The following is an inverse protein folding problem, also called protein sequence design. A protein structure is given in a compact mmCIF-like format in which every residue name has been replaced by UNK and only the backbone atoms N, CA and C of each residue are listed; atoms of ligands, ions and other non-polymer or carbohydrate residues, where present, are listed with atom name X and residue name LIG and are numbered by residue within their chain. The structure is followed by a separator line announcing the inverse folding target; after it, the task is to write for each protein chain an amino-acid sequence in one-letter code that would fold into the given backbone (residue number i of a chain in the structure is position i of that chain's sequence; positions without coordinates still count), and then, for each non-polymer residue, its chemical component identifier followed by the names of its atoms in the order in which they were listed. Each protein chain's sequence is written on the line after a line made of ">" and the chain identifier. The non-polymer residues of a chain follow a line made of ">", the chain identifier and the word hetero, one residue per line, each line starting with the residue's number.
data_IF_130904116640
#
_entry.id   IF_130904116640
#
_cell.length_a   1.000
_cell.length_b   1.000
_cell.length_c   1.000
_cell.angle_alpha   90.00
_cell.angle_beta   90.00
_cell.angle_gamma   90.00
#
_symmetry.space_group_name_H-M   'P 1'
#
loop_
_entity.id
_entity.type
_entity.pdbx_description
1 polymer ?
#
# COMPACT_ATOMS: atom_id res chain seq x y z
N UNK A 1 -27.29 -27.99 -40.58
CA UNK A 1 -26.50 -26.86 -40.85
C UNK A 1 -27.61 -25.67 -40.22
N UNK A 2 -27.87 -25.26 -38.74
CA UNK A 2 -28.16 -24.72 -38.11
C UNK A 2 -28.30 -24.74 -36.42
N UNK A 3 -26.97 -25.66 -36.00
CA UNK A 3 -27.39 -25.56 -34.32
C UNK A 3 -25.62 -24.69 -34.10
N UNK A 4 -26.23 -22.80 -34.65
CA UNK A 4 -25.39 -22.24 -33.43
C UNK A 4 -25.91 -22.12 -32.16
N UNK A 5 -24.42 -22.58 -32.03
CA UNK A 5 -23.88 -22.31 -30.80
C UNK A 5 -23.89 -21.00 -29.89
N UNK A 6 -25.23 -20.50 -29.32
CA UNK A 6 -24.95 -19.02 -28.84
C UNK A 6 -24.44 -19.43 -27.50
N UNK A 7 -23.00 -19.35 -27.55
CA UNK A 7 -21.90 -19.10 -26.11
C UNK A 7 -22.49 -17.33 -25.56
N UNK A 8 -23.47 -18.01 -24.33
CA UNK A 8 -23.52 -16.69 -23.38
C UNK A 8 -21.98 -16.71 -22.98
N UNK A 9 -21.40 -15.63 -23.29
CA UNK A 9 -20.57 -14.46 -22.56
C UNK A 9 -20.67 -14.16 -21.55
N UNK A 10 -20.60 -14.83 -20.25
CA UNK A 10 -21.19 -14.17 -18.98
C UNK A 10 -19.84 -13.47 -18.81
N UNK A 11 -20.05 -12.24 -18.79
CA UNK A 11 -19.22 -11.14 -17.94
C UNK A 11 -18.87 -11.54 -16.57
N UNK A 12 -17.80 -11.96 -16.13
CA UNK A 12 -17.70 -12.66 -14.52
C UNK A 12 -18.29 -11.50 -13.74
N UNK A 13 -19.72 -12.00 -13.19
CA UNK A 13 -20.41 -11.42 -12.36
C UNK A 13 -19.47 -10.99 -11.20
N UNK A 14 -19.48 -9.70 -10.81
CA UNK A 14 -18.54 -9.42 -9.71
C UNK A 14 -19.24 -9.64 -8.69
N UNK A 15 -19.63 -9.92 -7.58
CA UNK A 15 -20.51 -10.26 -6.20
C UNK A 15 -20.80 -9.25 -5.88
N UNK A 16 -22.20 -9.33 -5.87
CA UNK A 16 -23.00 -8.29 -5.55
C UNK A 16 -22.17 -7.34 -4.02
N UNK A 17 -21.85 -8.54 -2.95
CA UNK A 17 -21.11 -7.89 -2.26
C UNK A 17 -19.68 -7.11 -2.12
N UNK A 18 -19.13 -7.61 -3.55
CA UNK A 18 -17.38 -6.71 -3.78
C UNK A 18 -18.10 -5.34 -4.64
N UNK A 19 -19.29 -5.49 -5.04
CA UNK A 19 -19.84 -3.68 -5.98
C UNK A 19 -20.38 -3.45 -4.78
N UNK A 20 -21.50 -3.99 -3.61
CA UNK A 20 -21.30 -3.02 -2.58
C UNK A 20 -20.75 -2.20 -1.60
N UNK A 21 -19.64 -3.08 -1.45
CA UNK A 21 -18.36 -2.65 -0.73
C UNK A 21 -17.50 -1.33 -1.58
N UNK A 22 -17.50 -1.53 -3.09
CA UNK A 22 -17.06 -0.30 -3.49
C UNK A 22 -17.50 0.63 -3.32
N UNK A 23 -19.01 0.23 -3.92
CA UNK A 23 -19.79 1.70 -3.87
C UNK A 23 -19.93 2.20 -2.29
N UNK A 24 -19.63 1.69 -1.13
CA UNK A 24 -19.97 2.01 0.27
C UNK A 24 -18.18 2.85 0.77
N UNK A 25 -17.26 2.19 -0.15
CA UNK A 25 -16.01 2.76 0.30
C UNK A 25 -16.17 4.27 -0.78
N UNK A 26 -16.41 4.08 -1.99
CA UNK A 26 -16.50 5.52 -2.80
C UNK A 26 -17.25 6.39 -1.72
N UNK A 27 -18.72 6.14 -1.91
CA UNK A 27 -19.55 7.06 -1.52
C UNK A 27 -19.20 7.47 0.06
N UNK A 28 -18.60 6.73 1.30
CA UNK A 28 -17.90 7.32 1.88
C UNK A 28 -16.53 8.32 1.86
N UNK A 29 -15.33 7.95 0.92
CA UNK A 29 -14.48 8.69 0.11
C UNK A 29 -15.39 10.75 -0.27
N UNK A 30 -15.82 10.45 -1.04
CA UNK A 30 -16.80 11.17 -1.51
C UNK A 30 -17.67 11.97 -0.43
N UNK A 31 -18.04 11.68 0.61
CA UNK A 31 -18.53 12.24 1.63
C UNK A 31 -17.64 13.11 2.56
N UNK A 32 -16.78 12.48 3.06
CA UNK A 32 -15.46 13.14 3.87
C UNK A 32 -14.72 14.24 2.58
N UNK A 33 -14.65 13.69 1.58
CA UNK A 33 -13.94 14.86 0.74
C UNK A 33 -14.68 16.16 0.76
N UNK A 34 -16.27 16.03 0.43
CA UNK A 34 -17.30 17.29 0.64
C UNK A 34 -16.95 17.88 2.22
N UNK A 35 -17.31 17.12 2.88
CA UNK A 35 -16.89 17.63 4.01
C UNK A 35 -15.78 18.47 4.33
N UNK A 36 -14.52 17.73 3.90
CA UNK A 36 -13.14 19.08 4.13
C UNK A 36 -13.42 19.70 3.24
N UNK A 37 -14.15 20.14 2.03
CA UNK A 37 -14.09 20.94 1.17
C UNK A 37 -14.71 22.20 1.79
N UNK A 38 -16.38 22.16 2.56
CA UNK A 38 -17.03 22.53 3.25
C UNK A 38 -16.05 23.76 3.79
N UNK A 39 -14.94 22.93 4.83
CA UNK A 39 -13.89 23.70 5.68
C UNK A 39 -13.02 24.72 4.75
N UNK A 40 -12.80 24.62 3.84
CA UNK A 40 -11.77 25.79 2.98
C UNK A 40 -11.79 27.32 3.05
N UNK A 41 -13.38 27.85 3.01
CA UNK A 41 -13.73 29.28 3.07
C UNK A 41 -13.53 29.62 4.44
N UNK A 42 -13.59 28.93 5.55
CA UNK A 42 -13.67 29.66 6.94
C UNK A 42 -12.36 29.12 6.97
N UNK A 43 -11.57 28.33 6.67
CA UNK A 43 -10.04 27.77 7.44
C UNK A 43 -9.03 28.42 6.46
N UNK A 44 -9.28 28.47 5.38
CA UNK A 44 -7.94 28.90 4.25
C UNK A 44 -8.18 30.59 3.73
N UNK A 45 -7.11 30.65 3.69
CA UNK A 45 -7.02 32.18 2.78
C UNK A 45 -6.61 31.53 1.50
N UNK A 46 -6.77 32.52 0.10
CA UNK A 46 -6.59 32.55 -0.81
C UNK A 46 -4.87 31.74 -1.37
N UNK A 47 -3.81 32.26 -0.75
CA UNK A 47 -2.33 31.58 -0.80
C UNK A 47 -2.54 30.51 -0.35
N UNK A 48 -3.35 29.94 0.62
CA UNK A 48 -3.27 28.95 1.74
C UNK A 48 -4.08 28.47 0.71
N UNK A 49 -4.55 28.01 -0.34
CA UNK A 49 -5.71 27.33 -1.02
C UNK A 49 -4.81 26.93 -2.14
N UNK A 50 -4.20 27.53 -2.98
CA UNK A 50 -3.01 27.40 -3.66
C UNK A 50 -2.20 26.96 -3.35
N UNK A 51 -1.46 27.41 -2.22
CA UNK A 51 -0.60 26.31 -1.36
C UNK A 51 -1.17 24.69 -1.20
N UNK A 52 -2.42 24.70 -0.75
CA UNK A 52 -2.88 23.58 -0.80
C UNK A 52 -3.41 22.67 -2.25
N UNK A 53 -3.27 22.91 -3.21
CA UNK A 53 -3.81 22.66 -4.64
C UNK A 53 -2.09 22.44 -5.00
N UNK A 54 -1.29 23.13 -4.94
CA UNK A 54 0.20 23.22 -5.36
C UNK A 54 0.73 21.79 -4.76
N UNK A 55 0.22 21.43 -3.05
CA UNK A 55 0.54 20.72 -2.77
C UNK A 55 0.03 19.24 -2.81
N UNK A 56 -1.15 19.25 -3.34
CA UNK A 56 -1.81 18.09 -4.23
C UNK A 56 -1.73 17.96 -5.42
N UNK A 57 -1.00 18.29 -5.85
CA UNK A 57 -0.43 18.41 -7.16
C UNK A 57 1.20 17.56 -7.31
N UNK A 58 1.58 18.03 -6.52
CA UNK A 58 2.72 17.29 -5.90
C UNK A 58 2.78 16.07 -5.34
N UNK A 59 1.60 15.93 -4.60
CA UNK A 59 1.54 14.55 -3.94
C UNK A 59 0.98 13.41 -4.96
N UNK A 60 0.25 13.81 -5.70
CA UNK A 60 0.01 13.22 -6.86
C UNK A 60 0.98 12.72 -8.11
N UNK A 61 1.54 14.03 -8.37
CA UNK A 61 2.99 13.21 -9.18
C UNK A 61 3.58 12.76 -8.59
N UNK A 62 4.21 12.39 -7.21
CA UNK A 62 4.88 11.69 -6.88
C UNK A 62 4.38 10.31 -6.66
N UNK A 63 3.39 10.16 -5.97
CA UNK A 63 2.38 8.83 -5.65
C UNK A 63 2.55 8.49 -7.15
N UNK A 64 1.56 8.56 -8.35
CA UNK A 64 1.80 8.29 -9.57
C UNK A 64 3.47 8.07 -10.70
N UNK A 65 4.10 8.79 -10.38
CA UNK A 65 5.02 8.86 -11.42
C UNK A 65 6.25 8.45 -10.57
N UNK A 66 6.28 8.06 -9.46
CA UNK A 66 6.98 7.31 -8.50
C UNK A 66 6.98 6.04 -7.90
N UNK A 67 6.06 6.21 -6.75
CA UNK A 67 5.57 5.25 -6.19
C UNK A 67 5.31 3.66 -6.54
N UNK A 68 4.18 4.19 -7.72
CA UNK A 68 3.79 2.94 -8.57
C UNK A 68 4.49 2.33 -9.23
N UNK A 69 5.39 3.22 -10.32
CA UNK A 69 6.76 2.62 -10.95
C UNK A 69 7.81 1.87 -10.02
N UNK A 70 8.12 2.52 -9.28
CA UNK A 70 9.20 1.68 -7.99
C UNK A 70 7.88 0.38 -7.63
N UNK A 71 7.18 0.50 -6.87
CA UNK A 71 6.05 -0.49 -6.53
C UNK A 71 5.96 -1.95 -7.35
N UNK A 72 5.76 -0.90 -9.11
CA UNK A 72 6.03 -2.49 -9.94
C UNK A 72 6.75 -3.02 -10.39
N UNK A 73 8.24 -1.98 -10.35
CA UNK A 73 9.47 -2.71 -10.81
C UNK A 73 10.21 -3.41 -9.83
N UNK A 74 9.27 -3.17 -8.26
CA UNK A 74 10.30 -4.56 -7.41
C UNK A 74 9.16 -5.42 -7.91
N UNK A 75 7.87 -5.43 -7.87
CA UNK A 75 6.74 -6.80 -7.92
C UNK A 75 7.24 -7.08 -9.40
N UNK A 76 8.05 -6.78 -10.09
CA UNK A 76 8.19 -7.73 -11.68
C UNK A 76 9.91 -8.17 -11.42
N UNK A 77 11.05 -7.43 -10.36
CA UNK A 77 12.06 -8.13 -9.79
C UNK A 77 11.88 -9.09 -9.25
N UNK A 78 10.79 -9.29 -8.17
CA UNK A 78 10.97 -10.19 -7.61
C UNK A 78 10.20 -11.75 -8.61
N UNK A 79 9.63 -11.46 -8.89
CA UNK A 79 8.93 -12.53 -10.49
C UNK A 79 10.16 -13.11 -11.20
N UNK A 80 11.32 -12.04 -11.19
CA UNK A 80 12.14 -12.34 -12.77
C UNK A 80 13.18 -12.65 -11.64
N UNK A 81 13.61 -12.81 -10.67
CA UNK A 81 14.33 -13.37 -9.91
C UNK A 81 14.32 -14.81 -9.50
N UNK A 82 13.32 -15.08 -9.80
CA UNK A 82 12.81 -17.00 -9.96
C UNK A 82 12.56 -17.08 -8.27
N UNK A 83 12.11 -16.67 -7.65
CA UNK A 83 11.76 -16.91 -5.92
C UNK A 83 11.21 -17.92 -5.97
N UNK A 84 11.79 -18.96 -5.34
CA UNK A 84 11.04 -20.21 -5.24
C UNK A 84 10.07 -20.24 -4.24
N UNK A 85 9.61 -19.01 -3.45
CA UNK A 85 8.64 -18.19 -2.67
C UNK A 85 7.16 -18.79 -3.09
N UNK A 86 6.44 -19.22 -2.42
CA UNK A 86 5.02 -19.22 -2.89
C UNK A 86 4.03 -17.94 -2.73
N UNK A 87 3.37 -17.85 -4.23
CA UNK A 87 3.09 -16.17 -4.14
C UNK A 87 2.42 -15.45 -3.20
N UNK A 88 1.98 -16.10 -2.07
CA UNK A 88 1.24 -15.71 -1.20
C UNK A 88 2.93 -14.99 -0.29
N UNK A 89 3.64 -15.96 0.07
CA UNK A 89 5.31 -15.36 0.46
C UNK A 89 5.53 -14.20 -0.31
N UNK A 90 5.78 -14.54 -1.50
CA UNK A 90 6.18 -12.96 -2.40
C UNK A 90 5.53 -11.67 -2.17
N UNK A 91 4.09 -11.76 -1.96
CA UNK A 91 2.80 -10.59 -1.38
C UNK A 91 3.18 -10.26 -0.66
N UNK A 92 3.83 -10.89 0.82
CA UNK A 92 3.90 -10.49 2.03
C UNK A 92 5.47 -9.58 2.32
N UNK A 93 6.34 -10.75 1.30
CA UNK A 93 7.62 -9.68 1.28
C UNK A 93 7.65 -8.66 0.42
N UNK A 94 6.50 -8.16 -1.02
CA UNK A 94 6.84 -7.03 -1.48
C UNK A 94 6.00 -6.47 -0.80
N UNK A 95 4.86 -6.35 0.15
CA UNK A 95 4.22 -5.82 1.06
C UNK A 95 4.54 -5.02 1.94
N UNK A 96 5.90 -5.85 2.52
CA UNK A 96 6.68 -5.51 3.54
C UNK A 96 7.85 -4.22 3.19
N UNK A 97 8.70 -4.70 1.96
CA UNK A 97 9.71 -3.51 1.53
C UNK A 97 8.72 -2.36 0.72
N UNK A 98 7.76 -2.82 0.47
CA UNK A 98 6.92 -1.15 -0.25
C UNK A 98 6.31 -0.08 1.26
N UNK A 99 6.05 -1.39 2.39
CA UNK A 99 5.41 -0.04 3.61
C UNK A 99 6.74 0.70 4.12
N UNK A 100 7.75 -0.79 4.16
CA UNK A 100 9.44 0.13 4.72
C UNK A 100 9.82 0.97 3.86
N UNK A 101 9.81 1.48 2.80
CA UNK A 101 9.75 2.37 1.76
C UNK A 101 8.93 3.45 2.19
N UNK A 102 7.72 3.41 1.94
CA UNK A 102 6.53 4.84 2.23
C UNK A 102 7.40 5.35 3.59
N UNK A 103 7.24 4.45 4.61
CA UNK A 103 7.52 4.91 6.50
C UNK A 103 9.54 5.50 6.29
N UNK A 104 9.87 4.56 5.43
CA UNK A 104 11.80 5.86 5.03
C UNK A 104 11.01 6.99 4.79
N UNK A 105 10.64 7.23 3.45
CA UNK A 105 10.29 8.15 2.73
C UNK A 105 9.56 9.52 4.01
N UNK A 106 8.45 8.97 4.67
CA UNK A 106 7.73 9.97 5.34
C UNK A 106 8.99 10.34 6.73
N UNK A 107 9.39 9.20 7.30
CA UNK A 107 10.34 9.83 8.21
C UNK A 107 11.86 10.82 7.80
N UNK A 108 11.79 10.11 6.43
CA UNK A 108 13.19 11.29 5.63
C UNK A 108 12.44 12.62 5.57
N UNK A 109 11.38 13.27 5.54
CA UNK A 109 10.72 14.29 5.36
C UNK A 109 10.81 14.78 6.90
N UNK A 110 10.62 14.32 8.17
CA UNK A 110 10.26 14.30 9.30
C UNK A 110 12.02 14.68 9.56
N UNK A 111 13.04 13.56 9.59
CA UNK A 111 13.84 13.81 9.99
C UNK A 111 14.65 15.23 9.35
N UNK A 112 14.00 15.96 8.37
CA UNK A 112 14.52 16.84 7.84
C UNK A 112 14.08 18.42 8.28
N UNK A 113 12.64 17.87 8.58
CA UNK A 113 12.08 19.29 9.60
C UNK A 113 12.70 19.09 11.26
N UNK A 114 12.98 17.90 11.64
CA UNK A 114 13.51 17.97 12.71
C UNK A 114 15.11 18.25 13.03
N UNK A 115 15.71 18.84 11.71
CA UNK A 115 17.08 19.76 11.99
C UNK A 115 17.09 21.24 11.97
N UNK A 116 15.73 21.50 11.76
CA UNK A 116 15.06 23.04 12.17
C UNK A 116 13.86 23.49 13.10
N UNK A 117 13.16 22.42 13.37
CA UNK A 117 12.55 22.47 14.63
C UNK A 117 12.88 21.89 15.92
N UNK A 118 14.12 21.57 15.78
CA UNK A 118 14.41 20.52 17.42
C UNK A 118 14.09 21.22 18.56
N UNK A 119 14.00 22.35 19.10
CA UNK A 119 14.22 23.78 20.12
C UNK A 119 12.86 24.02 20.65
N UNK A 120 11.73 23.49 19.95
CA UNK A 120 9.71 23.81 19.83
C UNK A 120 9.41 22.31 19.99
N UNK A 121 9.08 21.86 21.14
CA UNK A 121 8.63 20.57 21.78
C UNK A 121 7.74 19.35 21.05
N UNK A 122 7.27 19.59 19.76
CA UNK A 122 6.82 18.69 19.23
C UNK A 122 7.37 17.55 18.32
N UNK A 123 8.32 17.85 18.22
CA UNK A 123 9.10 16.67 17.67
C UNK A 123 10.81 15.96 18.47
N UNK A 124 9.47 15.38 19.82
CA UNK A 124 10.90 15.01 20.96
C UNK A 124 11.38 13.51 20.57
N UNK A 125 10.89 12.71 19.75
CA UNK A 125 11.58 11.72 19.21
C UNK A 125 12.69 11.69 18.25
N UNK A 126 13.58 10.50 18.42
CA UNK A 126 14.78 10.34 18.12
C UNK A 126 14.31 9.78 16.47
N UNK A 127 13.70 10.30 15.49
CA UNK A 127 12.94 9.45 14.02
C UNK A 127 14.15 8.41 13.57
N UNK A 128 15.54 8.84 13.70
CA UNK A 128 15.90 7.79 13.10
C UNK A 128 16.24 6.62 13.78
N UNK A 129 16.28 6.24 15.28
CA UNK A 129 16.45 5.28 16.06
C UNK A 129 14.69 4.68 15.95
N UNK A 130 13.52 5.40 16.16
CA UNK A 130 12.42 4.95 15.74
C UNK A 130 11.90 4.10 14.52
N UNK A 131 13.03 4.70 13.53
CA UNK A 131 13.04 3.94 12.10
C UNK A 131 13.63 2.74 11.84
N UNK A 132 14.66 2.75 12.73
CA UNK A 132 15.41 1.75 12.89
C UNK A 132 14.49 0.46 13.37
N UNK A 133 14.04 0.51 14.90
CA UNK A 133 13.14 -0.11 15.38
C UNK A 133 11.91 -0.39 14.63
N UNK A 134 11.20 0.36 13.80
CA UNK A 134 10.29 -0.13 12.75
C UNK A 134 11.16 -1.06 11.74
N UNK A 135 11.90 -0.96 11.22
CA UNK A 135 12.51 -1.88 10.04
C UNK A 135 12.91 -3.65 10.69
N UNK A 136 13.44 -3.41 11.92
CA UNK A 136 13.69 -4.51 12.66
C UNK A 136 12.03 -5.10 13.04
N UNK A 137 11.12 -4.65 13.47
CA UNK A 137 10.05 -5.06 13.71
C UNK A 137 9.32 -5.63 12.65
N UNK A 138 9.43 -4.66 11.29
CA UNK A 138 8.84 -5.05 10.06
C UNK A 138 9.37 -6.60 9.40
N UNK A 139 10.82 -6.68 9.33
CA UNK A 139 11.42 -7.58 8.95
C UNK A 139 11.58 -8.54 9.76
N UNK A 140 11.35 -8.49 10.81
CA UNK A 140 10.78 -9.90 12.09
C UNK A 140 9.51 -10.37 11.10
N UNK A 141 8.48 -9.71 11.76
CA UNK A 141 7.44 -10.01 11.13
C UNK A 141 7.34 -10.66 10.10
N UNK A 142 7.51 -10.16 8.83
CA UNK A 142 7.58 -10.89 7.45
C UNK A 142 8.08 -12.03 7.63
N UNK A 143 9.31 -12.18 8.11
CA UNK A 143 9.93 -13.17 8.01
C UNK A 143 9.49 -14.31 8.02
N UNK A 144 9.00 -14.09 9.83
CA UNK A 144 8.29 -15.31 10.43
C UNK A 144 6.29 -15.21 9.90
N UNK A 145 6.18 -14.31 9.01
CA UNK A 145 5.19 -14.51 8.33
C UNK A 145 5.28 -15.53 6.86
N UNK A 146 6.62 -15.69 6.92
CA UNK A 146 7.08 -15.54 5.29
C UNK A 146 7.52 -17.30 6.07
N UNK A 147 8.13 -17.88 6.97
CA UNK A 147 8.03 -19.30 7.68
C UNK A 147 6.80 -19.94 7.96
N UNK A 148 5.92 -19.24 8.58
CA UNK A 148 5.19 -20.13 8.39
C UNK A 148 4.21 -20.19 7.50
N UNK A 149 4.30 -19.45 6.39
CA UNK A 149 3.63 -19.85 5.34
C UNK A 149 4.20 -21.28 4.35
N UNK A 150 5.80 -21.00 4.11
CA UNK A 150 6.11 -22.52 3.81
C UNK A 150 6.11 -23.67 4.35
N UNK A 151 6.38 -23.24 5.90
CA UNK A 151 6.24 -24.27 6.58
C UNK A 151 5.19 -25.46 6.93
N UNK A 152 4.36 -24.28 7.11
CA UNK A 152 2.27 -25.07 6.32
C UNK A 152 2.62 -25.84 5.63
N UNK A 153 3.02 -25.54 4.22
CA UNK A 153 3.03 -26.12 2.47
C UNK A 153 3.62 -27.30 3.00
N UNK A 154 4.42 -27.65 3.50
CA UNK A 154 5.61 -28.93 3.35
C UNK A 154 5.05 -29.68 3.93
N UNK A 155 4.25 -29.72 5.29
CA UNK A 155 3.60 -30.76 6.11
C UNK A 155 2.30 -31.09 5.28
N UNK A 156 1.99 -30.54 4.60
CA UNK A 156 0.28 -30.66 3.22
C UNK A 156 0.95 -31.62 2.59
N UNK A 157 2.33 -31.71 1.62
CA UNK A 157 2.67 -32.67 0.65
C UNK A 157 2.48 -34.12 1.32
N UNK A 158 3.24 -34.38 2.68
CA UNK A 158 3.44 -35.82 2.95
C UNK A 158 2.50 -36.19 3.13
N UNK A 159 0.77 -35.81 3.26
CA UNK A 159 -0.34 -36.48 3.65
C UNK A 159 -0.94 -36.75 2.18
N UNK A 160 -0.67 -36.83 0.81
CA UNK A 160 -1.39 -37.35 -0.14
C UNK A 160 -0.67 -38.42 -0.71
N UNK A 161 0.10 -39.22 -0.62
CA UNK A 161 1.44 -40.21 -1.50
C UNK A 161 0.47 -41.34 -0.54
N UNK A 162 -0.51 -41.70 -0.42
CA UNK A 162 -0.96 -43.39 0.36
C UNK A 162 -2.33 -43.44 -0.52
N UNK A 163 -2.74 -43.56 -1.81
CA UNK A 163 -3.92 -44.00 -2.39
C UNK A 163 -3.24 -45.20 -4.12
#
# INVERSE_FOLDING_TARGET
>A
MKDMVKSKGGTPATSRTVWAVRFVLGAAGLGLMGYGAMGFPTQLGPSQLLGLLVWMAAAILIHDGLIVPLSTLAGFGLRRSGSSLRPASAAVMRGSLMAGAVVTLIVGVLLKAQTVARSTSALEGDYAINLMWFWAVLLTVAAGLIYTIERKSRRGSSRGTSR
#
